data_IF_110036554875
#
_entry.id   IF_110036554875
#
_cell.length_a   1.000
_cell.length_b   1.000
_cell.length_c   1.000
_cell.angle_alpha   90.00
_cell.angle_beta   90.00
_cell.angle_gamma   90.00
#
_symmetry.space_group_name_H-M   'P 1'
#
loop_
_entity.id
_entity.type
_entity.pdbx_description
1 polymer ?
#
# COMPACT_ATOMS: atom_id res chain seq x y z
N UNK A 1 12.75 -10.02 8.49
CA UNK A 1 12.92 -9.26 7.39
C UNK A 1 14.13 -8.27 7.30
N UNK A 2 13.86 -7.57 6.26
CA UNK A 2 14.89 -6.23 6.04
C UNK A 2 13.73 -4.62 5.93
N UNK A 3 13.55 -4.01 7.03
CA UNK A 3 13.25 -2.83 6.58
C UNK A 3 14.21 -1.62 5.97
N UNK A 4 13.40 -1.18 4.98
CA UNK A 4 14.04 0.09 4.54
C UNK A 4 13.40 1.32 4.40
N UNK A 5 13.91 2.06 4.63
CA UNK A 5 12.98 3.65 4.64
C UNK A 5 14.01 4.24 2.93
N UNK A 6 12.58 4.65 1.81
CA UNK A 6 13.02 4.58 0.49
C UNK A 6 12.44 5.99 0.27
N UNK A 7 13.81 6.74 -0.19
CA UNK A 7 13.52 8.67 -0.72
C UNK A 7 12.65 8.31 -1.91
N UNK A 8 11.38 8.84 -2.06
CA UNK A 8 10.66 8.87 -3.98
C UNK A 8 10.66 10.65 -3.93
N UNK A 9 11.67 10.74 -5.12
CA UNK A 9 11.75 12.44 -5.79
C UNK A 9 10.64 12.76 -6.21
N UNK A 10 10.11 13.86 -5.36
CA UNK A 10 8.66 14.56 -6.05
C UNK A 10 8.97 15.59 -7.36
N UNK A 11 7.89 14.77 -8.43
CA UNK A 11 8.16 15.90 -9.69
C UNK A 11 8.26 17.27 -9.29
N UNK A 12 8.97 17.85 -9.82
CA UNK A 12 9.21 19.26 -10.48
C UNK A 12 9.68 20.31 -9.00
N UNK A 13 10.07 19.07 -8.21
CA UNK A 13 11.03 19.99 -7.15
C UNK A 13 11.89 19.42 -6.31
N UNK A 14 13.19 20.35 -7.02
CA UNK A 14 14.45 19.67 -6.68
C UNK A 14 14.96 19.28 -5.68
N UNK A 15 15.43 18.23 -5.34
CA UNK A 15 16.12 17.56 -4.01
C UNK A 15 14.83 17.66 -2.89
N UNK A 16 13.50 17.50 -3.30
CA UNK A 16 12.19 17.43 -2.51
C UNK A 16 12.07 16.26 -2.35
N UNK A 17 11.83 14.75 -1.52
CA UNK A 17 11.40 13.38 -1.27
C UNK A 17 10.23 13.28 -0.39
N UNK A 18 9.11 12.16 -0.90
CA UNK A 18 9.08 11.99 -0.13
C UNK A 18 9.00 10.11 0.60
N UNK A 19 9.30 10.31 1.77
CA UNK A 19 9.59 9.12 2.34
C UNK A 19 9.17 8.17 2.94
N UNK A 20 8.91 6.65 2.08
CA UNK A 20 8.22 5.72 2.45
C UNK A 20 9.30 4.85 2.97
N UNK A 21 8.38 4.06 4.18
CA UNK A 21 9.49 2.54 5.00
C UNK A 21 8.22 0.92 4.32
N UNK A 22 9.17 0.31 4.18
CA UNK A 22 8.76 -0.62 4.05
C UNK A 22 9.80 -2.55 4.76
N UNK A 23 8.78 -3.03 4.94
CA UNK A 23 9.51 -4.23 5.39
C UNK A 23 9.82 -5.75 4.04
N UNK A 24 9.11 -4.95 3.04
CA UNK A 24 8.84 -5.97 2.37
C UNK A 24 9.88 -5.20 0.87
N UNK A 25 10.71 -5.26 0.63
CA UNK A 25 11.15 -4.47 -0.80
C UNK A 25 11.13 -4.48 -1.95
N UNK A 26 10.91 -6.36 -2.02
CA UNK A 26 10.44 -6.54 -2.93
C UNK A 26 9.16 -6.62 -3.61
N UNK A 27 8.64 -5.63 -3.03
CA UNK A 27 6.99 -5.50 -3.10
C UNK A 27 6.88 -3.76 -3.97
N UNK A 28 8.22 -3.69 -3.66
CA UNK A 28 8.51 -1.99 -4.66
C UNK A 28 8.58 -2.13 -6.43
N UNK A 29 8.96 -3.47 -7.03
CA UNK A 29 8.56 -3.39 -8.35
C UNK A 29 6.57 -2.76 -8.56
N UNK A 30 6.11 -3.11 -7.74
CA UNK A 30 4.58 -2.86 -7.85
C UNK A 30 4.06 -1.51 -6.91
N UNK A 31 4.70 -0.71 -6.72
CA UNK A 31 4.35 0.41 -6.17
C UNK A 31 3.96 1.30 -7.44
N UNK A 32 2.38 1.93 -7.34
CA UNK A 32 1.75 2.37 -7.97
C UNK A 32 1.09 3.64 -6.96
N UNK A 33 1.15 4.02 -5.71
CA UNK A 33 0.72 5.13 -5.45
C UNK A 33 1.51 5.26 -3.52
N UNK A 34 1.67 6.10 -2.77
CA UNK A 34 1.76 6.62 -2.13
C UNK A 34 0.67 6.91 -1.32
N UNK A 35 -0.32 6.19 0.14
CA UNK A 35 -0.68 6.83 0.80
C UNK A 35 -0.81 7.71 1.78
N UNK A 36 -1.49 8.25 1.93
CA UNK A 36 -1.34 9.30 3.37
C UNK A 36 -2.47 9.37 4.39
N UNK A 37 -2.08 9.81 5.29
CA UNK A 37 -3.91 9.73 6.18
C UNK A 37 -4.09 11.14 6.35
N UNK A 38 -5.26 11.72 6.12
CA UNK A 38 -6.15 12.99 5.77
C UNK A 38 -5.97 14.16 7.09
N UNK A 39 -6.12 13.73 7.89
CA UNK A 39 -6.38 14.88 8.84
C UNK A 39 -4.64 14.34 9.79
N UNK A 40 -3.72 13.66 9.51
CA UNK A 40 -2.34 14.18 10.14
C UNK A 40 -1.20 14.74 9.45
N UNK A 41 -0.77 15.41 10.62
CA UNK A 41 0.49 16.64 9.95
C UNK A 41 1.51 15.81 9.56
N UNK A 42 2.21 15.96 8.76
CA UNK A 42 3.51 15.94 7.63
C UNK A 42 4.72 16.99 7.69
N UNK A 43 5.33 16.98 7.76
CA UNK A 43 6.93 17.99 8.41
C UNK A 43 7.45 17.64 6.99
N UNK A 44 7.68 18.64 6.69
CA UNK A 44 9.49 18.77 6.06
C UNK A 44 10.46 18.62 6.81
N UNK A 45 11.73 18.15 6.58
CA UNK A 45 12.73 17.98 7.00
C UNK A 45 14.00 18.28 6.61
N UNK A 46 14.28 19.23 6.46
CA UNK A 46 15.76 19.89 5.55
C UNK A 46 16.95 19.35 6.18
N UNK A 47 17.73 18.65 5.53
CA UNK A 47 19.39 18.04 5.75
C UNK A 47 20.07 19.15 5.76
N UNK A 48 20.78 19.33 6.67
CA UNK A 48 22.02 20.27 6.68
C UNK A 48 23.56 19.48 6.68
N UNK A 49 23.34 18.09 7.34
CA UNK A 49 24.52 17.53 7.02
C UNK A 49 24.12 15.72 7.00
N UNK A 50 24.78 15.27 6.19
CA UNK A 50 24.73 13.67 5.92
C UNK A 50 25.81 13.07 6.18
N UNK A 51 25.76 11.86 7.09
CA UNK A 51 27.05 10.77 6.82
C UNK A 51 26.74 9.93 5.75
N UNK A 52 25.82 10.00 4.74
CA UNK A 52 25.48 9.24 3.70
C UNK A 52 26.10 10.51 2.43
N UNK A 53 27.29 10.26 2.03
CA UNK A 53 27.66 10.92 0.71
C UNK A 53 26.35 11.19 -0.39
N UNK A 54 25.54 10.60 -0.67
CA UNK A 54 24.75 10.56 -1.79
C UNK A 54 23.69 11.37 -1.31
N UNK A 55 23.27 11.93 0.01
CA UNK A 55 22.56 13.05 0.07
C UNK A 55 22.85 14.21 0.23
N UNK A 56 22.74 14.97 -0.31
CA UNK A 56 22.79 16.60 -0.56
C UNK A 56 22.22 17.34 0.49
N UNK A 57 23.38 18.41 1.27
CA UNK A 57 22.73 18.78 1.79
C UNK A 57 21.60 20.12 1.46
N UNK A 58 20.89 20.38 2.07
CA UNK A 58 20.03 21.10 1.58
C UNK A 58 18.59 19.92 0.92
N UNK A 59 18.65 18.68 0.91
CA UNK A 59 17.35 18.04 0.75
C UNK A 59 16.56 17.94 1.57
N UNK A 60 15.77 17.79 1.26
CA UNK A 60 14.09 18.18 1.93
C UNK A 60 13.33 16.77 1.98
N UNK A 61 13.13 16.11 3.05
CA UNK A 61 12.12 14.98 3.30
C UNK A 61 10.72 15.27 3.94
N UNK A 62 10.16 14.97 3.72
CA UNK A 62 8.30 14.73 4.01
C UNK A 62 8.28 13.37 5.15
N UNK A 63 7.83 13.82 6.22
CA UNK A 63 7.64 12.24 7.04
C UNK A 63 6.34 12.78 8.01
N UNK A 64 5.22 11.91 8.80
CA UNK A 64 4.71 12.50 9.82
C UNK A 64 5.56 13.03 10.72
N UNK A 65 4.68 14.00 11.61
CA UNK A 65 5.65 14.75 12.30
C UNK A 65 5.85 13.88 13.51
N UNK A 66 5.10 13.22 13.78
CA UNK A 66 5.28 12.65 15.45
C UNK A 66 6.60 11.43 15.00
N UNK A 67 7.11 11.27 13.91
CA UNK A 67 8.51 10.46 13.70
C UNK A 67 9.53 11.68 12.99
N UNK A 68 9.52 12.98 13.07
CA UNK A 68 9.75 14.16 12.46
C UNK A 68 11.12 14.23 13.65
N UNK A 69 10.51 14.41 15.07
CA UNK A 69 11.00 14.30 16.22
C UNK A 69 12.01 13.44 16.52
N UNK A 70 12.15 11.85 16.27
CA UNK A 70 12.82 10.71 16.21
C UNK A 70 14.01 11.04 15.42
N UNK A 71 14.23 11.38 13.87
CA UNK A 71 15.02 11.29 13.47
C UNK A 71 16.50 12.09 13.57
N UNK A 72 16.76 12.62 14.74
CA UNK A 72 17.96 12.99 15.77
C UNK A 72 18.99 11.81 15.73
N UNK A 73 18.48 10.50 16.19
CA UNK A 73 19.05 9.38 17.07
C UNK A 73 19.39 8.47 15.98
N UNK A 74 20.99 8.22 15.58
CA UNK A 74 21.26 7.17 15.08
C UNK A 74 20.57 5.97 13.70
N UNK A 75 19.31 6.31 13.40
CA UNK A 75 18.36 5.30 12.98
C UNK A 75 18.33 5.48 11.31
N UNK A 76 18.38 7.03 10.88
CA UNK A 76 18.25 7.26 9.67
C UNK A 76 19.94 8.36 9.54
N UNK A 77 20.32 8.69 7.98
CA UNK A 77 21.69 8.28 8.16
C UNK A 77 21.93 9.96 7.84
N UNK A 78 21.70 10.90 8.85
CA UNK A 78 21.45 12.03 8.80
C UNK A 78 21.80 12.49 10.38
N UNK A 79 22.86 13.28 10.37
CA UNK A 79 23.31 13.69 11.45
C UNK A 79 22.77 15.15 12.21
N UNK A 80 22.20 15.85 11.14
CA UNK A 80 21.37 17.08 11.97
C UNK A 80 20.80 17.21 10.96
N UNK A 81 19.05 17.42 10.97
CA UNK A 81 18.36 18.14 10.39
C UNK A 81 18.44 19.77 10.98
N UNK A 82 17.61 20.38 9.84
CA UNK A 82 17.49 21.98 9.19
C UNK A 82 16.02 21.96 9.24
N UNK A 83 15.71 23.36 9.23
CA UNK A 83 14.38 23.66 8.97
C UNK A 83 13.89 24.26 7.54
N UNK A 84 12.90 23.80 7.13
CA UNK A 84 12.52 23.61 5.54
C UNK A 84 11.33 25.09 5.39
N UNK A 85 12.65 26.22 4.59
CA UNK A 85 11.78 27.51 4.34
C UNK A 85 10.55 26.87 3.18
N UNK A 86 9.83 27.42 3.01
CA UNK A 86 8.62 27.76 2.02
C UNK A 86 8.72 28.66 0.24
N UNK A 87 9.48 28.08 -0.49
CA UNK A 87 9.54 28.71 -1.57
C UNK A 87 8.20 28.94 -2.77
N UNK A 88 7.44 30.00 -2.35
CA UNK A 88 5.78 29.97 -2.94
C UNK A 88 4.41 29.51 -2.16
N UNK A 89 3.89 30.88 -2.08
CA UNK A 89 2.90 30.94 -0.74
C UNK A 89 1.56 30.27 -1.56
N UNK A 90 1.68 30.47 -3.41
CA UNK A 90 0.72 30.12 -3.87
C UNK A 90 0.21 28.39 -3.89
N UNK A 91 1.15 27.23 -3.60
CA UNK A 91 0.66 26.15 -3.46
C UNK A 91 0.23 25.80 -1.67
N UNK A 92 0.05 26.70 -1.02
CA UNK A 92 0.16 25.97 0.22
C UNK A 92 -1.96 26.37 0.46
N UNK A 93 -2.45 26.27 -0.08
CA UNK A 93 -3.99 26.43 0.43
C UNK A 93 -4.62 27.28 1.39
N UNK A 94 -5.12 27.38 1.74
CA UNK A 94 -5.50 28.86 2.58
C UNK A 94 -4.83 28.42 4.11
N UNK A 95 -4.67 27.17 4.27
CA UNK A 95 -4.85 26.82 5.72
C UNK A 95 -3.36 26.32 6.30
N UNK A 96 -2.15 26.64 5.64
CA UNK A 96 -1.10 26.63 6.05
C UNK A 96 -0.67 26.84 7.82
N UNK A 97 -0.61 26.42 8.95
CA UNK A 97 -0.24 27.31 9.64
C UNK A 97 1.30 26.68 9.42
N UNK A 98 2.16 28.27 8.97
CA UNK A 98 3.30 28.25 9.56
C UNK A 98 3.61 28.40 11.18
N UNK A 99 3.97 27.48 11.81
CA UNK A 99 4.34 27.14 13.08
C UNK A 99 5.62 28.14 13.34
N UNK A 100 6.17 29.44 13.82
CA UNK A 100 7.17 29.94 13.94
C UNK A 100 7.85 29.36 15.01
N UNK A 101 7.71 28.49 15.70
CA UNK A 101 8.63 28.00 16.53
C UNK A 101 9.48 26.61 15.84
N UNK A 102 9.01 26.40 14.93
CA UNK A 102 9.94 25.17 14.51
C UNK A 102 10.72 25.59 12.60
N UNK A 103 10.02 26.46 12.27
CA UNK A 103 9.90 26.98 10.60
C UNK A 103 10.54 26.30 9.68
N UNK A 104 9.94 25.24 9.70
CA UNK A 104 9.45 24.23 8.50
C UNK A 104 7.77 23.65 8.56
N UNK A 105 7.83 23.73 7.12
CA UNK A 105 6.54 23.52 6.92
C UNK A 105 5.89 22.59 7.50
N UNK A 106 4.22 22.39 8.15
CA UNK A 106 3.33 21.14 8.53
C UNK A 106 2.17 21.67 7.69
N UNK A 107 1.98 19.94 7.49
CA UNK A 107 0.54 20.41 6.15
C UNK A 107 -0.25 18.88 6.52
N UNK A 108 -1.42 19.48 6.91
CA UNK A 108 -1.63 18.38 6.93
C UNK A 108 -2.19 17.19 5.65
N UNK A 109 -2.20 15.95 5.90
CA UNK A 109 -2.19 15.02 4.63
C UNK A 109 -3.11 14.89 3.62
N UNK A 110 -3.93 15.57 4.06
CA UNK A 110 -4.91 16.37 2.52
C UNK A 110 -4.42 17.27 1.75
N UNK A 111 -3.29 17.81 1.68
CA UNK A 111 -2.80 18.73 0.93
C UNK A 111 -1.73 18.13 0.11
N UNK A 112 -1.16 16.65 0.68
CA UNK A 112 -0.52 15.95 -0.07
C UNK A 112 -0.85 15.20 -1.36
N UNK A 113 -2.12 14.65 -0.90
CA UNK A 113 -3.10 14.50 -1.77
C UNK A 113 -2.84 14.76 -3.35
N UNK A 114 -2.44 14.17 -4.39
CA UNK A 114 -2.28 14.25 -5.48
C UNK A 114 -1.05 14.70 -5.91
N UNK A 115 0.12 15.27 -4.91
CA UNK A 115 1.43 15.12 -5.38
C UNK A 115 2.06 14.05 -6.06
N UNK A 116 2.66 14.23 -6.88
CA UNK A 116 3.28 13.52 -7.96
C UNK A 116 4.77 13.19 -7.69
N UNK A 117 5.28 11.83 -7.64
CA UNK A 117 6.53 11.42 -7.14
C UNK A 117 6.84 10.84 -8.41
N UNK A 118 8.16 10.26 -8.96
CA UNK A 118 9.02 9.17 -9.73
C UNK A 118 9.39 8.15 -8.86
N UNK A 119 8.69 6.48 -9.65
CA UNK A 119 8.81 5.73 -8.83
C UNK A 119 10.12 5.27 -8.31
N UNK A 120 10.81 4.59 -7.12
CA UNK A 120 11.62 4.84 -6.79
C UNK A 120 12.62 3.72 -7.75
N UNK A 121 12.20 2.80 -8.33
CA UNK A 121 12.85 1.77 -9.46
C UNK A 121 13.17 2.05 -10.85
N UNK A 122 11.86 3.03 -11.20
CA UNK A 122 11.69 3.32 -12.58
C UNK A 122 12.05 4.77 -12.86
N UNK A 123 11.94 5.60 -11.61
CA UNK A 123 11.92 6.95 -11.89
C UNK A 123 10.78 7.55 -12.87
N UNK A 124 11.45 8.41 -13.84
CA UNK A 124 10.51 9.38 -13.98
C UNK A 124 9.93 8.07 -15.55
N UNK A 125 10.11 7.33 -15.31
CA UNK A 125 9.11 6.36 -16.90
C UNK A 125 8.01 6.01 -16.01
N UNK A 126 8.29 6.12 -14.48
CA UNK A 126 6.90 5.56 -13.94
C UNK A 126 6.33 6.62 -12.83
N UNK A 127 5.50 7.76 -12.95
CA UNK A 127 4.83 8.83 -12.03
C UNK A 127 3.99 8.27 -11.37
N UNK A 128 3.93 7.84 -9.97
CA UNK A 128 3.29 7.71 -8.95
C UNK A 128 2.74 9.18 -7.80
N UNK A 129 1.44 8.62 -7.42
CA UNK A 129 0.05 10.05 -6.76
C UNK A 129 0.53 9.30 -5.43
N UNK A 130 0.36 10.36 -4.67
CA UNK A 130 0.17 10.55 -3.23
C UNK A 130 -1.91 10.61 -3.01
N UNK A 131 -1.94 9.45 -2.54
CA UNK A 131 -3.77 9.08 -2.20
C UNK A 131 -4.04 8.89 -0.72
N UNK A 132 -5.52 9.39 -0.63
CA UNK A 132 -5.91 9.17 0.71
C UNK A 132 -5.64 7.91 0.96
N UNK A 133 -5.14 7.11 2.44
CA UNK A 133 -4.75 5.72 2.65
C UNK A 133 -5.76 5.65 4.42
N UNK A 134 -7.22 4.99 4.36
CA UNK A 134 -7.49 5.00 5.56
C UNK A 134 -7.12 3.98 6.64
N UNK A 135 -5.94 3.75 6.42
CA UNK A 135 -5.34 2.20 6.97
C UNK A 135 -3.86 2.57 7.11
N UNK A 136 -3.74 4.03 6.93
CA UNK A 136 -2.22 4.62 7.30
C UNK A 136 -2.44 5.13 8.87
N UNK A 137 -1.60 4.73 9.61
CA UNK A 137 -1.12 4.90 11.19
C UNK A 137 -0.04 6.03 11.23
N UNK A 138 0.05 6.47 12.22
CA UNK A 138 1.23 7.41 12.82
C UNK A 138 1.97 7.15 13.22
N UNK A 139 1.80 5.42 13.86
CA UNK A 139 2.42 5.20 15.21
C UNK A 139 4.30 4.36 14.54
N UNK A 140 3.91 3.67 13.29
CA UNK A 140 4.93 3.34 13.01
C UNK A 140 5.52 3.65 11.19
N UNK A 141 6.82 3.04 11.06
CA UNK A 141 7.19 3.96 9.85
C UNK A 141 7.45 5.08 9.75
N UNK A 142 6.73 5.66 8.60
CA UNK A 142 7.03 7.28 8.23
C UNK A 142 5.69 7.90 8.24
N UNK A 143 4.97 7.28 8.45
CA UNK A 143 3.27 7.63 8.03
C UNK A 143 2.86 7.93 6.55
N UNK A 144 3.91 7.68 5.20
CA UNK A 144 3.56 7.56 3.89
C UNK A 144 3.84 6.14 3.82
N UNK A 145 2.59 5.40 3.28
CA UNK A 145 2.80 4.38 3.12
C UNK A 145 3.24 3.72 1.61
N UNK A 146 3.76 2.70 0.94
CA UNK A 146 3.91 2.72 -0.56
C UNK A 146 2.68 2.12 -1.13
N UNK A 147 2.14 2.29 -1.48
CA UNK A 147 0.92 1.49 -2.64
C UNK A 147 1.04 0.51 -3.39
N UNK A 148 1.07 -1.14 -2.61
CA UNK A 148 1.43 -2.43 -3.79
C UNK A 148 -0.03 -2.89 -3.61
N UNK A 149 -0.86 -2.66 -5.06
CA UNK A 149 -2.12 -3.40 -4.75
C UNK A 149 -2.16 -4.58 -4.74
N UNK A 150 -1.26 -5.37 -5.56
CA UNK A 150 -1.36 -6.89 -5.53
C UNK A 150 -0.71 -7.90 -4.67
N UNK A 151 -0.12 -7.27 -3.39
CA UNK A 151 0.41 -7.08 -2.23
C UNK A 151 -0.19 -7.23 -1.28
N UNK A 152 -1.26 -6.28 -0.96
CA UNK A 152 -1.87 -5.77 0.60
C UNK A 152 -3.58 -5.69 0.38
N UNK A 153 -4.40 -6.13 1.06
CA UNK A 153 -5.82 -5.91 1.12
C UNK A 153 -6.23 -5.02 1.02
N UNK A 154 -5.43 -4.30 1.95
CA UNK A 154 -5.78 -2.37 2.07
C UNK A 154 -5.41 -2.01 1.06
N UNK A 155 -4.46 -1.78 0.37
CA UNK A 155 -3.68 -1.82 -0.69
C UNK A 155 -4.57 -2.34 -2.14
N UNK A 156 -4.91 -3.02 -2.11
CA UNK A 156 -5.85 -3.59 -3.18
C UNK A 156 -7.39 -2.69 -3.19
N UNK A 157 -8.06 -2.35 -2.19
CA UNK A 157 -8.92 -1.39 -1.98
C UNK A 157 -8.84 0.00 -2.44
N UNK A 158 -7.62 0.61 -2.00
CA UNK A 158 -7.23 2.07 -2.15
C UNK A 158 -6.97 1.83 -3.71
N UNK A 159 -6.24 0.97 -3.97
CA UNK A 159 -6.17 0.95 -5.88
C UNK A 159 -7.20 0.81 -6.72
N UNK A 160 -8.32 -0.26 -6.44
CA UNK A 160 -9.55 0.05 -6.82
C UNK A 160 -10.44 1.08 -6.95
N UNK A 161 -10.24 1.78 -5.50
CA UNK A 161 -10.90 3.24 -5.49
C UNK A 161 -10.26 4.21 -6.37
N UNK A 162 -9.03 4.59 -6.19
CA UNK A 162 -8.31 5.45 -7.21
C UNK A 162 -8.32 5.11 -8.54
N UNK A 163 -8.52 4.00 -8.76
CA UNK A 163 -8.24 3.35 -10.21
C UNK A 163 -6.44 2.94 -10.44
N UNK A 164 -5.72 2.19 -9.97
CA UNK A 164 -4.32 1.90 -10.01
C UNK A 164 -4.59 0.11 -11.28
N UNK A 165 -3.55 0.25 -11.14
CA UNK A 165 -2.93 -0.71 -11.89
C UNK A 165 -3.03 -1.72 -10.56
N UNK A 166 -3.86 -3.20 -10.94
CA UNK A 166 -4.23 -3.93 -10.08
C UNK A 166 -3.34 -5.07 -10.73
N UNK A 167 -3.04 -5.30 -11.66
CA UNK A 167 -1.79 -6.27 -12.16
C UNK A 167 -1.01 -6.90 -11.36
N UNK A 168 -1.13 -8.27 -11.10
CA UNK A 168 0.03 -9.16 -9.82
C UNK A 168 1.31 -9.06 -10.69
N UNK A 169 2.56 -8.17 -10.72
CA UNK A 169 3.82 -8.47 -10.72
C UNK A 169 4.78 -10.09 -10.68
N UNK A 170 4.21 -10.62 -9.94
CA UNK A 170 4.68 -12.35 -9.28
C UNK A 170 3.64 -13.26 -9.24
N UNK A 171 4.64 -14.35 -10.38
CA UNK A 171 3.79 -15.61 -10.58
C UNK A 171 3.37 -16.32 -9.24
N UNK A 172 2.78 -17.92 -10.02
CA UNK A 172 2.42 -18.67 -8.97
C UNK A 172 3.97 -19.49 -8.27
N UNK A 173 5.36 -19.37 -9.10
CA UNK A 173 6.01 -19.58 -8.99
C UNK A 173 7.06 -18.77 -7.62
N UNK A 174 6.29 -17.70 -7.47
CA UNK A 174 7.17 -16.85 -6.29
C UNK A 174 8.52 -15.80 -7.07
N UNK A 175 7.86 -15.77 -8.76
CA UNK A 175 9.12 -15.00 -9.64
C UNK A 175 7.73 -13.53 -10.02
N UNK A 176 8.95 -12.54 -10.55
CA UNK A 176 8.64 -12.03 -11.18
C UNK A 176 7.93 -12.34 -12.57
N UNK A 177 6.88 -11.96 -13.03
CA UNK A 177 6.49 -11.91 -14.24
C UNK A 177 7.35 -10.96 -15.46
N UNK A 178 7.21 -11.21 -16.85
CA UNK A 178 8.00 -11.44 -17.81
C UNK A 178 7.79 -9.92 -18.34
N UNK A 179 6.74 -9.28 -18.36
CA UNK A 179 6.67 -7.74 -18.24
C UNK A 179 6.67 -7.05 -17.53
N UNK A 180 7.46 -7.11 -16.21
CA UNK A 180 7.82 -6.67 -15.15
C UNK A 180 9.26 -5.74 -15.43
N UNK A 181 9.18 -4.71 -15.99
CA UNK A 181 10.51 -3.69 -16.48
C UNK A 181 11.45 -3.99 -15.27
N UNK A 182 12.98 -3.80 -16.13
CA UNK A 182 14.04 -3.90 -15.59
C UNK A 182 14.46 -2.47 -14.72
N UNK A 183 15.23 -2.31 -13.71
CA UNK A 183 15.93 -1.45 -12.63
C UNK A 183 16.45 -0.58 -13.51
N UNK A 184 16.19 1.26 -13.72
CA UNK A 184 16.93 1.48 -14.68
C UNK A 184 18.66 1.68 -14.37
N UNK A 185 19.24 1.04 -14.06
CA UNK A 185 20.66 0.28 -14.38
C UNK A 185 20.21 -0.61 -15.22
N UNK A 186 19.27 -1.45 -16.19
CA UNK A 186 19.46 -2.09 -16.99
C UNK A 186 18.96 -3.28 -16.29
N UNK A 187 19.33 -4.13 -15.27
CA UNK A 187 19.07 -5.24 -14.38
C UNK A 187 17.88 -5.68 -14.85
N UNK A 188 17.99 -7.10 -15.03
CA UNK A 188 16.71 -7.31 -15.46
C UNK A 188 16.37 -8.05 -13.89
N UNK A 189 14.36 -7.48 -14.19
CA UNK A 189 13.39 -8.53 -13.19
C UNK A 189 12.87 -9.48 -13.26
N UNK A 190 12.04 -9.48 -14.25
CA UNK A 190 12.04 -10.59 -14.77
C UNK A 190 12.38 -12.26 -14.64
N UNK A 191 11.65 -13.31 -14.62
CA UNK A 191 12.07 -14.36 -14.05
C UNK A 191 12.94 -14.56 -12.66
N UNK A 192 12.94 -13.03 -12.06
CA UNK A 192 13.69 -13.68 -10.94
C UNK A 192 12.90 -13.86 -9.47
N UNK A 193 13.32 -14.77 -8.87
CA UNK A 193 12.71 -15.18 -7.26
C UNK A 193 12.76 -13.97 -6.13
N UNK A 194 11.58 -13.41 -6.03
CA UNK A 194 11.41 -12.24 -4.93
C UNK A 194 12.08 -11.98 -4.26
N UNK A 195 12.83 -13.13 -3.36
CA UNK A 195 13.63 -13.13 -1.93
C UNK A 195 14.62 -12.97 -2.25
N UNK A 196 15.13 -13.60 -3.39
CA UNK A 196 16.78 -13.14 -3.26
C UNK A 196 17.11 -12.40 -4.37
N UNK A 197 16.12 -11.52 -4.98
CA UNK A 197 16.49 -10.18 -5.89
C UNK A 197 15.92 -9.19 -4.86
N UNK A 198 15.59 -9.01 -3.71
CA UNK A 198 15.14 -7.85 -3.04
C UNK A 198 16.54 -7.13 -2.55
N UNK A 199 17.66 -8.20 -2.41
CA UNK A 199 18.72 -7.88 -2.44
C UNK A 199 19.48 -6.72 -3.68
N UNK A 200 19.15 -6.89 -4.92
CA UNK A 200 19.52 -6.36 -5.78
C UNK A 200 18.53 -4.72 -5.72
N UNK A 201 17.47 -5.39 -5.77
CA UNK A 201 16.50 -4.08 -5.54
C UNK A 201 16.87 -3.10 -4.07
N UNK A 202 17.82 -3.40 -3.38
CA UNK A 202 18.29 -2.62 -1.91
C UNK A 202 19.43 -2.01 -2.45
N UNK A 203 20.46 -2.87 -3.32
CA UNK A 203 21.80 -2.12 -3.72
C UNK A 203 21.15 -1.41 -4.85
N UNK A 204 20.33 -1.38 -5.90
CA UNK A 204 20.23 -0.78 -6.74
C UNK A 204 19.91 0.88 -6.06
N UNK A 205 18.85 1.11 -5.22
CA UNK A 205 18.09 2.03 -4.28
C UNK A 205 19.48 2.45 -3.58
N UNK A 206 20.65 2.04 -3.43
CA UNK A 206 21.35 2.30 -2.29
C UNK A 206 22.58 3.30 -3.59
N UNK A 207 22.77 2.37 -4.48
CA UNK A 207 24.07 2.97 -5.83
C UNK A 207 23.02 4.69 -6.51
N UNK A 208 21.57 4.47 -6.04
CA UNK A 208 21.13 5.70 -6.66
C UNK A 208 20.82 6.85 -5.61
N UNK A 209 21.42 6.81 -4.48
CA UNK A 209 21.40 7.39 -3.62
C UNK A 209 19.32 8.12 -2.93
N UNK A 210 18.93 6.61 -3.44
CA UNK A 210 17.62 6.61 -2.88
C UNK A 210 16.78 6.02 -1.42
N UNK A 211 18.10 5.17 -1.06
CA UNK A 211 18.00 4.43 0.10
C UNK A 211 18.85 5.43 1.08
N UNK A 212 17.28 5.92 2.20
CA UNK A 212 17.97 6.48 3.51
C UNK A 212 18.39 5.31 4.23
N UNK A 213 18.00 4.13 4.93
CA UNK A 213 18.21 3.44 5.69
C UNK A 213 17.73 2.20 5.46
N UNK A 214 18.96 0.75 5.56
CA UNK A 214 18.30 -0.40 5.94
C UNK A 214 18.78 -1.27 7.02
N UNK A 215 17.86 -2.14 7.93
CA UNK A 215 18.40 -2.49 8.52
C UNK A 215 17.58 -3.92 8.69
N UNK A 216 18.09 -5.02 9.61
CA UNK A 216 17.36 -6.08 9.91
C UNK A 216 16.50 -5.99 10.92
N UNK A 217 15.21 -6.31 10.20
CA UNK A 217 13.88 -6.12 11.32
C UNK A 217 13.43 -7.62 12.11
N UNK A 218 13.42 -8.12 13.51
CA UNK A 218 13.30 -9.40 14.18
C UNK A 218 11.75 -8.59 13.85
N UNK A 219 10.65 -9.74 13.22
CA UNK A 219 9.41 -9.60 13.78
C UNK A 219 8.64 -11.08 13.32
N UNK A 220 7.38 -11.41 13.32
CA UNK A 220 6.72 -12.29 13.44
C UNK A 220 6.41 -12.36 11.46
N UNK A 221 6.78 -13.45 10.91
CA UNK A 221 6.49 -13.03 9.61
C UNK A 221 5.37 -14.36 9.45
N UNK A 222 4.01 -14.61 8.37
CA UNK A 222 3.61 -15.31 8.09
C UNK A 222 4.49 -16.37 7.36
N UNK A 223 4.17 -18.35 7.64
CA UNK A 223 4.94 -19.10 7.54
C UNK A 223 3.92 -20.34 6.58
N UNK A 224 3.90 -21.43 5.75
CA UNK A 224 3.42 -22.23 5.48
C UNK A 224 3.73 -23.19 6.48
N UNK A 225 2.31 -23.83 7.24
CA UNK A 225 2.33 -24.45 7.88
C UNK A 225 2.73 -25.89 8.03
N UNK A 226 2.68 -26.00 6.30
CA UNK A 226 3.02 -27.41 5.68
C UNK A 226 4.87 -27.31 5.56
N UNK A 227 5.36 -26.52 4.80
CA UNK A 227 6.67 -26.66 4.08
C UNK A 227 7.53 -25.34 4.99
N UNK A 228 6.68 -24.52 5.98
CA UNK A 228 7.42 -23.35 6.53
C UNK A 228 8.04 -22.79 5.82
N UNK A 229 7.92 -22.39 4.46
CA UNK A 229 8.23 -21.51 3.56
C UNK A 229 7.78 -20.18 3.95
N UNK A 230 8.08 -19.15 3.65
CA UNK A 230 7.43 -17.90 3.87
C UNK A 230 6.25 -17.67 2.35
N UNK A 231 4.94 -16.94 3.38
CA UNK A 231 4.10 -17.41 2.24
C UNK A 231 4.50 -15.26 2.03
N UNK A 232 3.83 -14.75 0.94
CA UNK A 232 3.44 -13.80 -0.05
C UNK A 232 1.91 -13.38 -0.15
N UNK A 233 1.11 -12.74 -0.06
CA UNK A 233 -0.40 -11.90 -0.53
C UNK A 233 0.14 -11.70 -2.29
N UNK A 234 -0.94 -11.82 -2.69
CA UNK A 234 -1.24 -12.05 -3.93
C UNK A 234 -2.39 -11.81 -4.65
N UNK A 235 -2.78 -10.88 -5.63
CA UNK A 235 -3.92 -10.97 -6.08
C UNK A 235 -3.97 -12.17 -7.09
N UNK A 236 -4.48 -12.98 -7.13
CA UNK A 236 -5.15 -13.86 -8.38
C UNK A 236 -6.65 -13.51 -9.18
N UNK A 237 -6.83 -13.85 -9.98
CA UNK A 237 -7.72 -14.00 -10.87
C UNK A 237 -9.00 -14.81 -9.77
N UNK A 238 -9.79 -14.22 -9.82
CA UNK A 238 -10.69 -15.40 -8.62
C UNK A 238 -12.44 -15.09 -9.25
N UNK A 239 -13.19 -16.59 -8.94
CA UNK A 239 -14.45 -16.25 -9.15
C UNK A 239 -15.48 -16.20 -8.30
N UNK A 240 -16.24 -14.60 -8.29
CA UNK A 240 -16.94 -14.08 -7.29
C UNK A 240 -18.48 -14.35 -7.32
N UNK A 241 -18.87 -14.99 -6.42
CA UNK A 241 -20.38 -14.67 -6.26
C UNK A 241 -21.11 -13.62 -5.74
N UNK A 242 -21.59 -12.49 -6.69
CA UNK A 242 -21.76 -10.89 -6.15
C UNK A 242 -22.73 -11.02 -5.07
N UNK A 243 -22.68 -10.80 -3.87
CA UNK A 243 -23.91 -10.47 -3.11
C UNK A 243 -24.73 -9.57 -2.31
N UNK A 244 -24.18 -8.36 -3.30
CA UNK A 244 -24.92 -6.83 -3.21
C UNK A 244 -25.25 -6.34 -4.44
N UNK A 245 -25.29 -7.38 -5.81
CA UNK A 245 -25.39 -7.21 -7.09
C UNK A 245 -27.24 -7.63 -7.23
N UNK A 246 -28.04 -6.41 -7.37
CA UNK A 246 -29.39 -6.84 -8.11
C UNK A 246 -29.36 -8.16 -9.47
N UNK A 247 -29.92 -9.25 -9.07
CA UNK A 247 -30.27 -10.01 -9.55
C UNK A 247 -31.72 -10.66 -10.28
N UNK A 248 -31.84 -10.33 -12.25
CA UNK A 248 -32.93 -10.48 -12.73
C UNK A 248 -33.62 -11.77 -12.08
N UNK A 249 -32.68 -12.88 -11.87
CA UNK A 249 -33.62 -14.36 -11.01
C UNK A 249 -33.83 -14.38 -10.33
N UNK A 250 -34.23 -13.01 -9.31
CA UNK A 250 -34.52 -12.99 -7.87
C UNK A 250 -35.28 -11.46 -7.93
N UNK A 251 -36.09 -11.52 -9.07
CA UNK A 251 -36.92 -9.93 -9.23
C UNK A 251 -36.13 -8.86 -8.84
N UNK A 252 -34.84 -8.75 -8.74
CA UNK A 252 -33.92 -7.51 -8.81
C UNK A 252 -33.44 -7.25 -7.42
N UNK A 253 -33.98 -8.36 -6.60
CA UNK A 253 -33.11 -8.37 -5.45
C UNK A 253 -31.90 -8.93 -5.88
N UNK A 254 -30.48 -8.18 -4.63
CA UNK A 254 -29.63 -8.81 -4.12
C UNK A 254 -29.39 -10.84 -3.61
N UNK A 255 -28.90 -11.15 -3.75
CA UNK A 255 -28.49 -12.59 -3.34
C UNK A 255 -28.61 -12.03 -1.60
N UNK A 256 -27.78 -11.43 -1.26
CA UNK A 256 -28.10 -11.20 0.44
C UNK A 256 -29.45 -10.55 0.88
N UNK A 257 -30.22 -9.42 0.03
CA UNK A 257 -31.47 -9.61 0.54
C UNK A 257 -32.62 -10.65 0.30
N UNK A 258 -32.56 -11.31 -0.71
CA UNK A 258 -33.16 -12.93 -0.89
C UNK A 258 -32.60 -13.88 0.27
N UNK A 259 -31.80 -13.92 0.57
CA UNK A 259 -31.17 -14.91 1.96
C UNK A 259 -31.79 -14.26 2.98
N UNK A 260 -31.42 -13.12 3.27
CA UNK A 260 -32.16 -12.60 4.66
C UNK A 260 -33.55 -12.80 4.69
N UNK A 261 -34.30 -12.44 3.44
CA UNK A 261 -35.68 -12.70 3.69
C UNK A 261 -36.27 -14.18 3.92
N UNK A 262 -34.93 -15.05 3.10
CA UNK A 262 -35.47 -16.64 3.52
C UNK A 262 -35.26 -16.95 5.16
N UNK A 263 -34.57 -16.30 5.36
CA UNK A 263 -33.61 -17.12 6.82
C UNK A 263 -34.83 -16.07 7.96
N UNK A 264 -34.95 -15.22 7.79
CA UNK A 264 -35.72 -13.99 8.36
C UNK A 264 -37.38 -14.36 8.48
N UNK A 265 -37.88 -15.04 7.53
CA UNK A 265 -39.34 -14.86 6.76
C UNK A 265 -40.02 -13.74 6.77
N UNK A 266 -39.58 -12.80 5.94
CA UNK A 266 -40.23 -11.60 5.88
C UNK A 266 -40.89 -10.96 4.51
N UNK A 267 -41.84 -10.29 4.46
CA UNK A 267 -42.28 -10.01 3.45
C UNK A 267 -43.43 -11.05 3.12
N UNK A 268 -44.15 -11.77 3.62
CA UNK A 268 -44.97 -12.63 3.62
C UNK A 268 -44.20 -13.77 2.97
N UNK A 269 -43.04 -14.11 2.75
CA UNK A 269 -41.94 -15.42 2.21
C UNK A 269 -42.04 -16.13 3.73
N UNK A 270 -42.24 -17.42 3.75
CA UNK A 270 -42.30 -18.25 4.78
C UNK A 270 -41.00 -18.31 5.17
N UNK A 271 -40.25 -18.26 6.51
CA UNK A 271 -38.93 -18.80 6.82
C UNK A 271 -38.17 -20.02 7.18
N UNK A 272 -37.32 -19.86 6.93
CA UNK A 272 -36.66 -21.59 7.15
C UNK A 272 -36.80 -21.91 9.06
N UNK A 273 -37.23 -23.14 9.20
CA UNK A 273 -37.61 -23.54 10.88
C UNK A 273 -36.05 -23.42 11.25
N UNK A 274 -35.84 -23.02 12.15
CA UNK A 274 -34.87 -22.62 13.52
C UNK A 274 -34.63 -23.65 14.61
N UNK A 275 -33.79 -24.90 14.21
CA UNK A 275 -33.71 -25.42 15.56
C UNK A 275 -32.25 -25.84 15.48
N UNK A 276 -31.73 -24.97 17.22
CA UNK A 276 -32.39 -23.80 18.17
C UNK A 276 -32.98 -22.80 17.90
N UNK A 277 -33.79 -22.19 17.58
CA UNK A 277 -34.14 -20.42 17.29
C UNK A 277 -33.24 -19.50 17.14
N UNK A 278 -32.43 -19.37 17.95
CA UNK A 278 -31.38 -18.70 17.72
C UNK A 278 -30.55 -18.79 16.63
N UNK A 279 -30.23 -19.40 16.08
CA UNK A 279 -29.54 -20.30 14.08
C UNK A 279 -29.88 -18.79 14.09
N UNK A 280 -31.00 -18.61 13.49
CA UNK A 280 -31.97 -17.49 12.57
C UNK A 280 -30.26 -16.08 12.51
N UNK A 281 -30.32 -15.31 14.03
CA UNK A 281 -29.31 -14.64 14.16
C UNK A 281 -28.24 -14.71 13.71
N UNK A 282 -27.40 -15.80 14.17
CA UNK A 282 -26.29 -16.41 13.77
C UNK A 282 -26.04 -16.03 12.37
N UNK A 283 -27.12 -17.01 11.69
CA UNK A 283 -26.73 -17.10 10.21
C UNK A 283 -27.11 -15.90 9.15
N UNK A 284 -27.88 -15.25 9.92
CA UNK A 284 -28.09 -13.98 9.44
C UNK A 284 -27.51 -13.01 9.67
N UNK A 285 -26.79 -12.81 10.86
CA UNK A 285 -25.60 -11.40 11.08
C UNK A 285 -24.13 -11.77 10.69
N UNK A 286 -23.93 -13.28 9.94
CA UNK A 286 -22.68 -13.74 9.10
C UNK A 286 -23.41 -12.98 7.56
N UNK A 287 -24.54 -13.40 7.26
CA UNK A 287 -25.03 -12.90 5.67
C UNK A 287 -24.89 -11.74 5.71
N UNK A 288 -25.50 -10.66 6.82
CA UNK A 288 -25.84 -9.08 6.55
C UNK A 288 -24.27 -8.35 6.28
N UNK A 289 -23.11 -8.97 7.13
CA UNK A 289 -21.63 -8.67 7.16
C UNK A 289 -20.96 -9.09 5.85
N UNK A 290 -21.46 -10.24 5.01
CA UNK A 290 -20.78 -11.06 4.02
C UNK A 290 -20.28 -10.24 2.74
N UNK A 291 -18.85 -10.43 2.33
CA UNK A 291 -18.22 -10.36 0.97
C UNK A 291 -18.98 -10.93 -0.06
N UNK A 292 -18.28 -10.42 -1.07
CA UNK A 292 -18.48 -11.22 -2.34
C UNK A 292 -17.74 -12.54 -2.03
N UNK A 293 -18.90 -13.63 -2.55
CA UNK A 293 -18.39 -15.10 -2.17
C UNK A 293 -17.48 -15.63 -3.03
N UNK A 294 -15.92 -15.79 -3.02
CA UNK A 294 -15.21 -16.42 -3.24
C UNK A 294 -15.74 -17.75 -3.38
N UNK A 295 -15.97 -18.08 -4.52
CA UNK A 295 -16.02 -19.80 -5.69
C UNK A 295 -14.70 -20.58 -5.89
N UNK A 296 -13.61 -19.99 -6.47
CA UNK A 296 -12.35 -20.42 -6.97
C UNK A 296 -11.57 -21.26 -5.79
N UNK A 297 -11.83 -22.23 -6.19
CA UNK A 297 -10.20 -22.95 -5.21
C UNK A 297 -9.06 -23.69 -6.04
N UNK A 298 -7.37 -23.19 -5.64
CA UNK A 298 -6.81 -23.59 -6.30
C UNK A 298 -6.19 -25.28 -6.35
N UNK A 299 -7.51 -26.19 -5.82
CA UNK A 299 -6.98 -27.49 -5.79
C UNK A 299 -7.49 -28.22 -7.33
N UNK A 300 -6.75 -28.79 -7.65
CA UNK A 300 -6.94 -29.96 -9.09
C UNK A 300 -7.94 -30.88 -9.14
N UNK A 301 -9.17 -31.04 -8.05
CA UNK A 301 -9.87 -32.41 -7.81
C UNK A 301 -11.45 -31.56 -7.62
N UNK A 302 -11.87 -30.16 -8.37
CA UNK A 302 -12.95 -29.84 -7.92
C UNK A 302 -13.88 -29.72 -9.38
N UNK A 303 -14.95 -29.12 -9.62
CA UNK A 303 -15.91 -28.66 -10.63
C UNK A 303 -14.80 -27.78 -11.15
N UNK A 304 -14.89 -27.40 -12.75
CA UNK A 304 -14.23 -26.29 -13.37
C UNK A 304 -15.11 -25.36 -13.83
N UNK A 305 -14.40 -24.35 -13.65
CA UNK A 305 -14.99 -23.10 -14.19
C UNK A 305 -14.71 -22.37 -15.84
N UNK A 306 -15.66 -22.38 -16.36
CA UNK A 306 -15.31 -21.63 -18.14
C UNK A 306 -15.89 -20.45 -17.77
N UNK A 307 -15.04 -19.39 -18.71
CA UNK A 307 -15.51 -17.95 -19.36
C UNK A 307 -16.71 -18.88 -20.64
N UNK A 308 -17.79 -18.48 -20.02
CA UNK A 308 -18.89 -18.86 -21.35
C UNK A 308 -18.17 -17.34 -22.73
N UNK A 309 -18.38 -17.87 -23.79
CA UNK A 309 -17.66 -17.46 -24.73
C UNK A 309 -18.79 -16.12 -25.30
#
# INVERSE_FOLDING_TARGET
STQVYVALPIVGRANEFLVIWTTTPWTLPANRAVAVKGDAKYRCVEVIESNNSQIKNGSKFWVVEQQAVGLHDDELVFEKFGRCGFLNAEYMGPNAELDSSFGGGVLKGEYLVGWEYEHPLYGKDYIGKVVEGFHVTTDSGTGLVHIAPAHGAEDFVIGKQVGLDLRCPVNSAGKYEDWVAPLQNGTAVAGKFIFSFQKEIVADLKERGLLLAAKDFPHSYPVSWRSKEKLIFRTTEQWFVAMDKPLAALGGKTLREASLQRIYGRDGVRGVEWVPGYGANRIGSMIEGRPDWCISGSGRGGADYHRGG
#
